data_IF_421717981879
#
_entry.id   IF_421717981879
#
_cell.length_a   1.000
_cell.length_b   1.000
_cell.length_c   1.000
_cell.angle_alpha   90.00
_cell.angle_beta   90.00
_cell.angle_gamma   90.00
#
_symmetry.space_group_name_H-M   'P 1'
#
loop_
_entity.id
_entity.type
_entity.pdbx_description
1 polymer ?
#
# COMPACT_ATOMS: atom_id res chain seq x y z
N UNK A 1 -21.15 7.86 2.81
CA UNK A 1 -20.51 6.65 2.76
C UNK A 1 -21.48 6.01 1.35
N UNK A 2 -20.08 5.53 0.49
CA UNK A 2 -20.59 4.76 -0.74
C UNK A 2 -20.28 3.35 -0.50
N UNK A 3 -21.31 2.27 -0.88
CA UNK A 3 -21.62 0.66 -0.99
C UNK A 3 -20.79 0.34 -1.86
N UNK A 4 -20.75 1.23 -3.25
CA UNK A 4 -20.60 0.25 -4.77
C UNK A 4 -19.15 0.02 -4.85
N UNK A 5 -18.62 -1.29 -5.44
CA UNK A 5 -17.73 -2.09 -5.74
C UNK A 5 -17.28 -1.88 -7.35
N UNK A 6 -16.10 -1.66 -7.47
CA UNK A 6 -15.75 -1.13 -9.35
C UNK A 6 -15.60 -2.91 -9.49
N UNK A 7 -16.29 -3.22 -10.52
CA UNK A 7 -16.95 -4.01 -11.15
C UNK A 7 -15.93 -4.82 -12.34
N UNK A 8 -14.42 -3.77 -12.35
CA UNK A 8 -13.62 -3.89 -13.40
C UNK A 8 -11.98 -4.20 -12.35
N UNK A 9 -11.86 -5.64 -12.21
CA UNK A 9 -10.60 -5.97 -11.65
C UNK A 9 -9.65 -5.34 -12.06
N UNK A 10 -9.24 -5.53 -13.60
CA UNK A 10 -8.22 -4.91 -14.05
C UNK A 10 -7.12 -3.39 -12.69
N UNK A 11 -8.66 -2.34 -13.02
CA UNK A 11 -8.44 -1.48 -12.50
C UNK A 11 -8.78 -1.09 -10.48
N UNK A 12 -9.13 -2.95 -10.17
CA UNK A 12 -8.69 -2.63 -9.03
C UNK A 12 -7.29 -3.08 -8.74
N UNK A 13 -6.78 -3.56 -9.94
CA UNK A 13 -5.33 -4.00 -9.27
C UNK A 13 -4.19 -3.07 -9.56
N UNK A 14 -4.87 -2.10 -10.78
CA UNK A 14 -3.92 -0.46 -11.41
C UNK A 14 -4.14 0.34 -9.67
N UNK A 15 -5.08 0.27 -9.48
CA UNK A 15 -5.47 1.43 -8.03
C UNK A 15 -4.14 0.91 -6.65
N UNK A 16 -4.89 -0.42 -6.43
CA UNK A 16 -3.50 -1.04 -5.90
C UNK A 16 -1.98 -0.80 -5.94
N UNK A 17 -1.52 -1.93 -7.21
CA UNK A 17 -0.14 -0.98 -7.37
C UNK A 17 0.36 0.26 -7.08
N UNK A 18 -0.85 1.32 -7.91
CA UNK A 18 -0.29 3.10 -7.52
C UNK A 18 -0.44 3.02 -6.29
N UNK A 19 -1.06 2.25 -5.12
CA UNK A 19 -0.86 2.74 -4.00
C UNK A 19 0.68 2.31 -3.45
N UNK A 20 0.87 1.22 -3.85
CA UNK A 20 2.35 0.62 -3.33
C UNK A 20 3.39 1.53 -3.82
N UNK A 21 3.46 2.23 -5.15
CA UNK A 21 4.59 3.19 -5.62
C UNK A 21 4.07 4.35 -4.76
N UNK A 22 2.86 4.94 -4.65
CA UNK A 22 3.23 6.04 -3.64
C UNK A 22 3.09 6.22 -2.24
N UNK A 23 3.11 4.63 -1.56
CA UNK A 23 4.01 4.60 -0.11
C UNK A 23 5.39 4.54 -0.46
N UNK A 24 6.12 4.20 -1.63
CA UNK A 24 7.38 4.25 -1.99
C UNK A 24 7.86 5.72 -2.35
N UNK A 25 7.20 6.42 -2.64
CA UNK A 25 7.60 7.66 -3.45
C UNK A 25 6.79 8.77 -2.81
N UNK A 26 5.78 8.87 -1.74
CA UNK A 26 5.38 9.70 -1.02
C UNK A 26 5.47 10.17 0.46
N UNK A 27 5.30 11.16 1.00
CA UNK A 27 5.23 10.98 2.43
C UNK A 27 4.01 9.99 2.90
N UNK A 28 4.25 8.98 3.49
CA UNK A 28 3.59 7.90 4.26
C UNK A 28 2.72 8.54 5.02
N UNK A 29 2.89 9.71 5.72
CA UNK A 29 1.70 10.14 6.53
C UNK A 29 0.38 10.55 5.62
N UNK A 30 0.66 11.07 4.59
CA UNK A 30 -0.37 11.44 3.80
C UNK A 30 -0.98 10.73 2.87
N UNK A 31 -0.12 9.45 2.67
CA UNK A 31 -0.80 7.99 2.06
C UNK A 31 -1.91 7.81 3.21
N UNK A 32 -1.28 7.33 4.42
CA UNK A 32 -2.47 7.07 5.33
C UNK A 32 -3.60 7.69 5.75
N UNK A 33 -3.24 9.22 5.84
CA UNK A 33 -4.66 9.62 5.46
C UNK A 33 -5.60 9.78 4.56
N UNK A 34 -5.29 9.36 3.52
CA UNK A 34 -5.88 9.12 1.84
C UNK A 34 -6.71 7.90 2.59
N UNK A 35 -5.66 7.13 2.83
CA UNK A 35 -6.71 5.61 3.34
C UNK A 35 -7.65 5.69 3.99
N UNK A 36 -7.33 6.86 5.06
CA UNK A 36 -8.58 6.88 6.25
C UNK A 36 -9.69 6.94 5.34
N UNK A 37 -9.60 8.00 4.90
CA UNK A 37 -10.86 8.89 4.41
C UNK A 37 -11.49 7.90 3.24
N UNK A 38 -10.33 6.92 2.61
CA UNK A 38 -11.26 6.30 1.73
C UNK A 38 -12.51 5.02 2.20
N UNK A 39 -11.57 4.62 3.26
CA UNK A 39 -12.32 3.83 4.25
C UNK A 39 -13.63 4.37 4.92
N UNK A 40 -13.08 5.21 5.39
CA UNK A 40 -14.48 6.22 5.40
C UNK A 40 -15.59 6.14 4.50
N UNK A 41 -15.04 6.92 3.46
CA UNK A 41 -15.90 7.40 2.16
C UNK A 41 -16.62 6.28 1.05
N UNK A 42 -16.10 5.46 0.99
CA UNK A 42 -15.83 4.31 0.16
C UNK A 42 -15.30 3.01 0.58
N UNK A 43 -16.06 2.62 1.33
CA UNK A 43 -15.64 1.28 2.22
C UNK A 43 -15.04 0.17 1.60
N UNK A 44 -16.35 -0.24 0.47
CA UNK A 44 -16.65 -1.57 -0.26
C UNK A 44 -14.78 -1.30 -0.86
N UNK A 45 -14.83 0.03 -1.97
CA UNK A 45 -13.71 -0.02 -2.74
C UNK A 45 -12.19 0.05 -2.15
N UNK A 46 -12.06 0.21 -0.66
CA UNK A 46 -11.54 0.29 -0.05
C UNK A 46 -11.30 -0.93 0.59
N UNK A 47 -11.96 -2.06 0.39
CA UNK A 47 -12.12 -3.47 0.78
C UNK A 47 -11.41 -4.10 -0.61
N UNK A 48 -11.81 -3.74 -1.46
CA UNK A 48 -11.40 -4.17 -2.85
C UNK A 48 -9.60 -4.12 -3.07
N UNK A 49 -9.41 -2.87 -2.76
CA UNK A 49 -7.96 -2.66 -3.19
C UNK A 49 -7.04 -3.26 -1.75
N UNK A 50 -7.66 -3.57 -0.67
CA UNK A 50 -6.87 -4.32 0.30
C UNK A 50 -6.72 -6.02 -0.30
N UNK A 51 -7.88 -6.59 -0.36
CA UNK A 51 -7.98 -7.91 -1.31
C UNK A 51 -7.03 -7.67 -1.81
N UNK A 52 -6.97 -6.89 -2.87
CA UNK A 52 -5.83 -6.69 -4.14
C UNK A 52 -4.50 -7.31 -4.06
N UNK A 53 -4.26 -5.76 -3.16
CA UNK A 53 -2.97 -6.01 -1.82
C UNK A 53 -2.37 -7.72 -1.73
N UNK A 54 -3.86 -8.00 -0.71
CA UNK A 54 -3.63 -9.26 -0.12
C UNK A 54 -3.13 -10.66 -0.98
N UNK A 55 -3.67 -9.80 -2.28
CA UNK A 55 -3.03 -11.32 -3.35
C UNK A 55 -1.65 -11.58 -3.91
N UNK A 56 -0.84 -10.02 -3.97
CA UNK A 56 0.34 -10.22 -3.48
C UNK A 56 1.06 -11.23 -2.42
N UNK A 57 0.74 -10.82 -1.33
CA UNK A 57 1.17 -11.67 -0.39
C UNK A 57 1.53 -13.24 -0.51
N UNK A 58 2.95 -13.65 0.27
CA UNK A 58 3.06 -15.29 -0.06
C UNK A 58 2.77 -15.28 1.54
N UNK A 59 1.50 -16.02 2.11
CA UNK A 59 1.22 -16.52 2.91
C UNK A 59 2.83 -17.11 4.05
N UNK A 60 2.85 -18.06 3.20
CA UNK A 60 4.08 -18.98 3.61
C UNK A 60 5.56 -18.67 3.70
N UNK A 61 5.57 -17.18 3.76
CA UNK A 61 7.16 -16.48 3.99
C UNK A 61 7.23 -15.99 5.14
N UNK A 62 6.24 -16.58 6.49
CA UNK A 62 6.17 -15.88 8.01
C UNK A 62 6.15 -14.32 7.69
N UNK A 63 5.81 -13.67 9.34
CA UNK A 63 6.39 -11.95 9.27
C UNK A 63 7.14 -11.66 9.48
N UNK A 64 8.56 -12.19 9.82
CA UNK A 64 9.83 -12.56 10.34
C UNK A 64 10.50 -12.21 8.39
N UNK A 65 10.09 -12.60 7.55
CA UNK A 65 10.48 -12.05 5.64
C UNK A 65 10.23 -10.82 5.61
N UNK A 66 8.56 -10.50 5.75
CA UNK A 66 8.18 -9.08 5.48
C UNK A 66 9.04 -7.96 6.45
N UNK A 67 9.56 -8.38 8.02
CA UNK A 67 9.74 -7.63 8.51
C UNK A 67 11.75 -6.92 7.85
N UNK A 68 12.37 -8.46 7.54
CA UNK A 68 13.32 -8.17 6.85
C UNK A 68 13.64 -7.08 5.37
N UNK A 69 12.46 -7.14 4.88
CA UNK A 69 12.06 -6.26 3.56
C UNK A 69 12.05 -4.81 4.36
N UNK A 70 10.86 -4.94 5.04
CA UNK A 70 10.93 -3.84 5.84
C UNK A 70 12.43 -2.65 6.46
N UNK A 71 13.02 -3.81 6.98
CA UNK A 71 14.29 -3.20 7.32
C UNK A 71 15.26 -2.60 6.20
N UNK A 72 15.60 -3.67 5.14
CA UNK A 72 16.14 -3.04 4.30
C UNK A 72 15.98 -2.18 3.19
N UNK A 73 14.50 -1.53 2.80
CA UNK A 73 13.91 -0.61 2.70
C UNK A 73 14.50 0.46 3.45
N UNK A 74 13.85 1.03 4.55
CA UNK A 74 14.34 1.38 5.47
C UNK A 74 15.56 2.20 5.68
N UNK A 75 16.93 0.92 5.49
CA UNK A 75 18.18 1.30 5.56
C UNK A 75 18.67 1.98 3.96
N UNK A 76 17.72 1.53 3.20
CA UNK A 76 18.06 2.14 1.54
C UNK A 76 17.92 3.64 1.62
N UNK A 77 17.10 4.09 2.14
CA UNK A 77 16.20 5.35 2.01
C UNK A 77 17.03 6.52 3.09
N UNK A 78 17.36 5.46 4.20
CA UNK A 78 18.70 5.99 5.19
C UNK A 78 19.84 6.71 4.86
N UNK A 79 20.26 5.75 3.83
CA UNK A 79 21.51 5.57 2.91
C UNK A 79 21.05 7.08 2.05
N UNK A 80 20.48 7.13 1.60
CA UNK A 80 20.17 7.92 0.15
C UNK A 80 19.67 9.22 1.43
N UNK A 81 19.03 8.98 2.22
CA UNK A 81 19.13 10.60 2.39
C UNK A 81 20.31 11.68 3.37
N UNK A 82 21.58 10.79 3.07
CA UNK A 82 22.88 11.47 3.61
C UNK A 82 23.89 11.50 2.68
N UNK A 83 23.41 11.32 1.62
CA UNK A 83 24.22 11.20 0.46
C UNK A 83 23.33 12.84 0.09
N UNK A 84 22.13 13.03 0.00
CA UNK A 84 21.72 13.81 -0.39
C UNK A 84 22.12 15.52 0.83
N UNK A 85 22.54 15.28 1.60
CA UNK A 85 22.91 16.35 2.82
C UNK A 85 24.77 16.53 2.76
#
# INVERSE_FOLDING_TARGET
MDQSYETDLDRVAEDALDLVERLREDDPRRVFEQLRLLAELHPARYAQIAMALAAFVNPDEGTVALQRRVDAIAESRARLSVLAS
#
